data_IF_934746469792
#
_entry.id   IF_934746469792
#
_cell.length_a   1.000
_cell.length_b   1.000
_cell.length_c   1.000
_cell.angle_alpha   90.00
_cell.angle_beta   90.00
_cell.angle_gamma   90.00
#
_symmetry.space_group_name_H-M   'P 1'
#
loop_
_entity.id
_entity.type
_entity.pdbx_description
1 polymer ?
#
# COMPACT_ATOMS: atom_id res chain seq x y z
N UNK A 1 -10.07 -3.06 16.66
CA UNK A 1 -9.26 -2.03 15.44
C UNK A 1 -8.44 -0.72 16.16
N UNK A 2 -9.31 -0.76 16.96
CA UNK A 2 -8.78 0.91 17.29
C UNK A 2 -6.75 0.87 17.97
N UNK A 3 -6.35 0.07 18.35
CA UNK A 3 -5.10 -0.19 18.80
C UNK A 3 -4.19 -0.18 17.75
N UNK A 4 -3.87 -0.49 16.81
CA UNK A 4 -3.30 -0.49 15.86
C UNK A 4 -3.07 1.08 15.04
N UNK A 5 -4.04 1.52 14.82
CA UNK A 5 -4.32 2.55 14.00
C UNK A 5 -3.76 3.54 15.23
N UNK A 6 -3.96 4.07 16.54
CA UNK A 6 -3.44 4.42 16.94
C UNK A 6 -2.11 4.32 16.94
N UNK A 7 -1.34 3.09 17.25
CA UNK A 7 -0.11 2.99 17.37
C UNK A 7 0.54 3.75 16.36
N UNK A 8 -0.15 3.28 15.30
CA UNK A 8 0.74 3.71 13.99
C UNK A 8 0.28 5.70 13.90
N UNK A 9 -0.48 6.03 14.44
CA UNK A 9 -0.94 7.62 14.47
C UNK A 9 0.33 8.16 15.30
N UNK A 10 0.87 7.54 16.34
CA UNK A 10 2.05 8.23 17.31
C UNK A 10 3.16 7.67 16.80
N UNK A 11 3.17 6.67 15.53
CA UNK A 11 4.24 6.34 15.12
C UNK A 11 5.15 7.74 13.99
N UNK A 12 3.21 8.12 13.42
CA UNK A 12 3.75 9.12 12.52
C UNK A 12 3.29 10.60 13.04
N UNK A 13 2.86 10.82 14.00
CA UNK A 13 3.33 11.89 14.72
C UNK A 13 4.59 12.13 15.65
N UNK A 14 5.37 11.51 15.85
CA UNK A 14 6.77 11.44 16.15
C UNK A 14 7.94 11.54 15.06
N UNK A 15 6.83 11.10 13.86
CA UNK A 15 8.10 10.85 12.80
C UNK A 15 7.73 12.69 12.06
N UNK A 16 6.41 13.26 12.35
CA UNK A 16 6.42 14.53 11.72
C UNK A 16 7.30 15.68 12.68
N UNK A 17 6.77 15.22 13.97
CA UNK A 17 7.65 16.71 14.74
C UNK A 17 9.27 16.17 15.18
N UNK A 18 9.41 14.95 14.46
CA UNK A 18 10.91 14.58 14.34
C UNK A 18 11.56 15.01 13.72
N UNK A 19 13.10 15.41 13.37
CA UNK A 19 14.29 15.47 12.28
C UNK A 19 14.83 14.24 11.83
N UNK A 20 14.44 12.84 12.35
CA UNK A 20 15.40 11.54 11.70
C UNK A 20 14.80 11.87 10.08
N UNK A 21 15.76 11.15 9.27
CA UNK A 21 15.75 10.87 8.51
C UNK A 21 15.52 9.04 7.95
N UNK A 22 15.59 8.58 9.07
CA UNK A 22 15.22 6.87 9.44
C UNK A 22 14.43 6.62 10.36
N UNK A 23 13.99 5.35 9.87
CA UNK A 23 12.73 4.94 10.73
C UNK A 23 13.65 4.33 11.79
N UNK A 24 13.12 4.22 12.83
CA UNK A 24 13.89 3.02 14.27
C UNK A 24 12.95 2.00 14.51
N UNK A 25 13.72 1.06 14.40
CA UNK A 25 13.03 -0.74 14.66
C UNK A 25 11.68 -0.87 14.96
N UNK A 26 11.56 0.14 16.00
CA UNK A 26 9.99 0.08 16.94
C UNK A 26 9.06 1.01 15.88
N UNK A 27 9.02 1.64 15.83
CA UNK A 27 8.38 2.27 14.57
C UNK A 27 8.20 1.75 13.22
N UNK A 28 9.71 1.16 12.90
CA UNK A 28 9.24 0.11 11.49
C UNK A 28 8.62 -0.95 11.56
N UNK A 29 8.15 -1.38 13.01
CA UNK A 29 7.40 -2.45 12.95
C UNK A 29 5.81 -2.01 13.11
N UNK A 30 5.73 -1.15 14.14
CA UNK A 30 4.58 -0.73 13.86
C UNK A 30 3.58 0.01 12.00
N UNK A 31 4.54 0.54 11.59
CA UNK A 31 4.33 0.91 10.22
C UNK A 31 4.44 -0.47 9.56
N UNK A 32 5.14 -1.80 9.61
CA UNK A 32 4.79 -2.74 8.75
C UNK A 32 3.60 -3.67 9.26
N UNK A 33 2.89 -2.90 10.40
CA UNK A 33 1.78 -3.87 10.86
C UNK A 33 0.25 -2.87 10.27
N UNK A 34 0.47 -1.89 9.89
CA UNK A 34 -0.08 -0.58 8.89
C UNK A 34 -0.29 -0.93 8.00
N UNK A 35 1.04 -0.98 7.15
CA UNK A 35 1.26 -1.29 5.94
C UNK A 35 0.45 -2.67 5.61
N UNK A 36 0.75 -3.48 6.30
CA UNK A 36 0.04 -5.04 5.97
C UNK A 36 -1.47 -4.68 5.82
N UNK A 37 -1.98 -3.98 7.03
CA UNK A 37 -3.40 -3.88 7.61
C UNK A 37 -3.71 -3.02 5.95
N UNK A 38 -3.55 -1.64 5.86
CA UNK A 38 -3.94 -1.37 4.63
C UNK A 38 -3.66 -2.07 3.23
N UNK A 39 -3.11 -2.61 3.17
CA UNK A 39 -2.43 -4.00 1.44
C UNK A 39 -4.21 -5.00 1.69
N UNK A 40 -4.56 -5.72 2.99
CA UNK A 40 -5.43 -6.74 3.25
C UNK A 40 -6.70 -5.67 3.13
N UNK A 41 -6.88 -4.58 3.47
CA UNK A 41 -8.06 -3.46 3.44
C UNK A 41 -8.20 -3.43 1.51
N UNK A 42 -7.03 -3.59 0.93
CA UNK A 42 -7.38 -2.84 -0.74
C UNK A 42 -8.37 -4.04 -1.48
N UNK A 43 -9.16 -2.80 -1.45
CA UNK A 43 -10.74 -3.95 -2.51
C UNK A 43 -10.42 -4.35 -3.76
N UNK A 44 -9.61 -4.26 -4.63
CA UNK A 44 -8.91 -4.47 -5.60
C UNK A 44 -7.85 -6.37 -5.28
N UNK A 45 -7.79 -6.39 -4.45
CA UNK A 45 -6.85 -7.69 -3.54
C UNK A 45 -8.16 -8.76 -3.47
N UNK A 46 -9.55 -7.95 -3.20
CA UNK A 46 -10.58 -8.65 -2.82
C UNK A 46 -11.64 -9.08 -4.05
N UNK A 47 -11.57 -8.19 -4.79
CA UNK A 47 -12.67 -8.29 -5.77
C UNK A 47 -11.21 -9.11 -7.13
N UNK A 48 -9.91 -9.44 -6.99
CA UNK A 48 -9.39 -10.52 -7.52
C UNK A 48 -9.59 -11.65 -6.77
N UNK A 49 -9.94 -11.93 -6.10
CA UNK A 49 -10.05 -13.18 -4.86
C UNK A 49 -11.61 -13.58 -5.38
N UNK A 50 -12.71 -12.68 -5.54
CA UNK A 50 -14.17 -12.66 -5.92
C UNK A 50 -13.69 -13.42 -7.08
N UNK A 51 -13.07 -12.69 -7.96
CA UNK A 51 -13.24 -13.36 -9.44
C UNK A 51 -13.01 -14.56 -9.59
N UNK A 52 -11.58 -14.63 -8.66
CA UNK A 52 -11.00 -16.35 -8.74
C UNK A 52 -11.67 -17.37 -8.26
N UNK A 53 -12.65 -17.11 -7.06
CA UNK A 53 -13.22 -17.76 -6.58
C UNK A 53 -15.05 -18.37 -7.55
N UNK A 54 -15.15 -17.50 -8.49
CA UNK A 54 -16.30 -17.31 -9.25
C UNK A 54 -15.19 -18.07 -10.20
N UNK A 55 -14.03 -18.12 -11.24
CA UNK A 55 -13.24 -18.90 -11.96
C UNK A 55 -13.20 -20.13 -11.35
N UNK A 56 -13.06 -20.63 -10.49
CA UNK A 56 -12.87 -21.77 -9.62
C UNK A 56 -14.03 -22.44 -9.42
N UNK A 57 -14.92 -22.36 -10.16
CA UNK A 57 -15.99 -23.21 -9.75
C UNK A 57 -17.61 -22.77 -8.16
N UNK A 58 -15.86 -22.45 -7.32
CA UNK A 58 -16.80 -22.21 -5.75
C UNK A 58 -17.70 -21.54 -5.63
N UNK A 59 -18.50 -20.10 -6.82
CA UNK A 59 -19.34 -19.74 -6.26
C UNK A 59 -20.83 -20.68 -6.61
N UNK A 60 -20.96 -22.09 -6.87
CA UNK A 60 -21.60 -23.02 -7.15
C UNK A 60 -21.97 -23.23 -5.40
N UNK A 61 -20.88 -23.39 -4.16
CA UNK A 61 -21.23 -23.73 -3.15
C UNK A 61 -21.92 -22.26 -2.45
N UNK A 62 -21.57 -21.07 -2.35
CA UNK A 62 -21.69 -20.21 -1.77
C UNK A 62 -23.11 -19.53 -2.46
N UNK A 63 -23.57 -20.06 -2.71
CA UNK A 63 -24.72 -19.95 -3.29
C UNK A 63 -25.37 -18.19 -3.53
N UNK A 64 -26.52 -17.99 -4.02
CA UNK A 64 -26.91 -16.24 -3.97
C UNK A 64 -26.40 -15.12 -3.15
N UNK A 65 -25.20 -15.27 -2.17
CA UNK A 65 -24.71 -14.72 -1.36
C UNK A 65 -24.74 -13.22 -1.50
N UNK A 66 -25.22 -11.74 -1.41
CA UNK A 66 -25.35 -10.68 -1.68
C UNK A 66 -23.59 -10.44 -1.85
N UNK A 67 -23.09 -9.73 -2.75
CA UNK A 67 -22.22 -9.10 -3.36
C UNK A 67 -21.30 -8.42 -1.77
N UNK A 68 -22.42 -7.97 -0.98
CA UNK A 68 -21.30 -7.44 0.13
C UNK A 68 -21.22 -8.42 1.44
N UNK A 69 -22.11 -9.00 1.55
CA UNK A 69 -21.68 -10.95 2.52
C UNK A 69 -20.13 -11.21 1.86
N UNK A 70 -20.28 -11.51 0.80
CA UNK A 70 -19.50 -12.23 0.36
C UNK A 70 -17.84 -11.17 0.56
N UNK A 71 -18.06 -10.02 0.02
CA UNK A 71 -17.10 -8.72 0.41
C UNK A 71 -16.23 -9.27 1.89
N UNK A 72 -17.51 -8.78 2.71
CA UNK A 72 -17.36 -8.82 4.58
C UNK A 72 -16.81 -9.96 4.95
N UNK A 73 -17.32 -11.35 4.40
CA UNK A 73 -16.31 -12.39 4.51
C UNK A 73 -15.42 -12.81 4.27
N UNK A 74 -15.04 -12.20 3.22
CA UNK A 74 -13.34 -12.39 2.51
C UNK A 74 -12.78 -11.18 3.68
N UNK A 75 -13.42 -10.34 3.50
CA UNK A 75 -12.50 -9.43 4.65
C UNK A 75 -12.39 -9.81 6.22
N UNK A 76 -13.33 -10.12 6.63
CA UNK A 76 -12.81 -10.87 7.92
C UNK A 76 -12.30 -12.28 7.49
N UNK A 77 -12.13 -13.43 6.36
CA UNK A 77 -11.09 -13.92 6.45
C UNK A 77 -10.20 -13.73 6.43
N UNK A 78 -9.47 -12.94 5.89
CA UNK A 78 -8.11 -12.38 5.41
C UNK A 78 -7.82 -10.82 6.80
N UNK A 79 -8.25 -10.60 7.30
CA UNK A 79 -8.26 -9.82 8.44
C UNK A 79 -7.67 -10.26 9.49
N UNK A 80 -8.98 -11.37 9.81
CA UNK A 80 -9.20 -11.95 11.71
C UNK A 80 -7.49 -12.31 12.10
N UNK A 81 -6.99 -13.75 10.86
CA UNK A 81 -5.65 -14.21 11.24
C UNK A 81 -4.72 -13.02 11.87
N UNK A 82 -4.46 -12.16 11.01
CA UNK A 82 -3.75 -10.80 10.43
C UNK A 82 -4.28 -9.86 12.13
N UNK A 83 -5.12 -9.49 12.30
CA UNK A 83 -5.68 -9.15 13.70
C UNK A 83 -5.17 -9.50 14.76
N UNK A 84 -5.57 -10.87 14.83
CA UNK A 84 -5.29 -11.67 16.03
C UNK A 84 -3.62 -11.71 16.56
N UNK A 85 -3.23 -11.93 15.15
CA UNK A 85 -1.79 -11.89 15.71
C UNK A 85 -1.06 -10.48 15.91
N UNK A 86 -1.62 -9.57 15.66
CA UNK A 86 -1.37 -7.83 15.92
C UNK A 86 -1.51 -8.01 17.94
N UNK A 87 -2.61 -8.51 17.53
CA UNK A 87 -3.30 -8.66 19.60
C UNK A 87 -1.91 -9.42 20.19
N UNK A 88 -1.80 -10.41 19.23
CA UNK A 88 -0.67 -11.66 20.55
C UNK A 88 0.20 -11.00 20.06
N UNK A 89 0.66 -10.12 19.57
CA UNK A 89 2.57 -9.80 19.68
C UNK A 89 3.33 -9.82 20.68
N UNK A 90 2.35 -8.87 22.00
CA UNK A 90 3.24 -8.75 23.32
C UNK A 90 2.65 -9.50 24.74
N UNK A 91 1.91 -10.96 23.47
CA UNK A 91 1.49 -12.01 24.65
C UNK A 91 3.01 -12.51 24.66
N UNK A 92 3.33 -13.10 26.08
CA UNK A 92 4.67 -14.00 26.11
C UNK A 92 4.14 -15.37 26.04
N UNK A 93 3.05 -15.82 26.17
CA UNK A 93 2.77 -16.94 26.11
C UNK A 93 2.35 -17.39 24.95
N UNK A 94 1.66 -16.96 23.79
CA UNK A 94 1.39 -17.01 22.34
C UNK A 94 2.79 -17.40 21.47
N UNK A 95 2.85 -18.73 20.81
CA UNK A 95 3.63 -19.31 19.93
C UNK A 95 4.01 -18.17 18.76
N UNK A 96 4.83 -18.55 18.39
CA UNK A 96 5.67 -18.08 17.44
C UNK A 96 4.86 -17.16 16.23
N UNK A 97 4.76 -18.29 15.61
CA UNK A 97 3.36 -18.39 14.33
C UNK A 97 2.38 -17.27 14.64
N UNK A 98 1.97 -17.55 16.03
CA UNK A 98 0.82 -16.56 16.49
C UNK A 98 0.66 -14.83 16.34
N UNK A 99 1.93 -14.95 16.07
CA UNK A 99 2.41 -13.67 16.33
C UNK A 99 2.85 -12.59 15.07
N UNK A 100 3.10 -13.42 14.06
CA UNK A 100 3.83 -13.34 12.97
C UNK A 100 3.10 -12.13 11.90
N UNK A 101 3.43 -11.09 11.50
CA UNK A 101 3.53 -10.24 10.49
C UNK A 101 4.04 -11.07 8.75
N UNK A 102 3.01 -11.66 8.10
CA UNK A 102 3.19 -11.76 6.62
C UNK A 102 3.83 -10.58 6.02
N UNK A 103 3.72 -9.25 6.22
CA UNK A 103 4.18 -8.63 5.28
C UNK A 103 5.69 -7.88 5.89
N UNK A 104 5.82 -8.60 6.95
CA UNK A 104 7.49 -7.65 7.41
C UNK A 104 8.43 -8.70 7.18
N UNK A 105 8.62 -9.68 6.64
CA UNK A 105 9.48 -10.37 6.00
C UNK A 105 9.67 -9.15 4.92
N UNK A 106 9.20 -8.86 3.97
CA UNK A 106 9.55 -8.11 2.72
C UNK A 106 9.45 -6.82 2.85
N UNK A 107 8.76 -6.13 3.95
CA UNK A 107 9.00 -4.85 4.30
C UNK A 107 10.27 -4.40 4.81
N UNK A 108 10.52 -5.14 5.76
CA UNK A 108 11.79 -4.99 6.36
C UNK A 108 13.25 -5.16 5.47
N UNK A 109 13.49 -6.25 4.18
CA UNK A 109 14.05 -6.03 3.63
C UNK A 109 14.76 -5.02 2.69
N UNK A 110 13.64 -3.73 2.49
CA UNK A 110 13.77 -2.77 2.40
C UNK A 110 14.56 -1.40 3.08
N UNK A 111 15.38 -0.98 2.38
CA UNK A 111 15.70 0.72 2.95
C UNK A 111 14.56 1.15 3.40
N UNK A 112 14.60 2.03 4.53
CA UNK A 112 13.39 2.76 4.46
C UNK A 112 13.75 4.34 4.82
N UNK A 113 13.67 4.97 3.59
CA UNK A 113 13.76 6.84 3.91
C UNK A 113 12.66 7.63 4.01
N UNK A 114 12.81 7.85 4.98
CA UNK A 114 11.41 9.62 5.79
C UNK A 114 11.78 10.86 4.93
N UNK A 115 10.95 11.14 3.91
CA UNK A 115 10.80 12.11 2.77
C UNK A 115 9.95 13.04 3.32
N UNK A 116 10.88 14.46 3.50
CA UNK A 116 10.15 15.58 3.95
C UNK A 116 9.88 16.69 3.04
N UNK A 117 8.64 17.10 2.80
CA UNK A 117 8.46 18.48 1.71
C UNK A 117 8.04 19.43 2.70
N UNK A 118 8.56 20.85 1.81
CA UNK A 118 8.47 21.94 2.64
C UNK A 118 7.21 22.92 2.59
N UNK A 119 5.96 21.86 1.65
CA UNK A 119 4.49 22.92 1.72
C UNK A 119 3.70 21.10 1.61
N UNK A 120 2.48 21.08 1.50
CA UNK A 120 1.93 20.62 1.34
C UNK A 120 1.74 19.93 0.20
N UNK A 121 2.62 18.33 -0.26
CA UNK A 121 2.95 18.42 -1.68
C UNK A 121 2.59 16.39 -1.55
N UNK A 122 2.61 15.87 -1.27
CA UNK A 122 1.78 14.60 -1.16
C UNK A 122 0.50 14.44 -1.13
N UNK A 123 -0.28 13.46 -2.00
CA UNK A 123 -1.38 12.98 -1.85
C UNK A 123 -1.73 11.59 -0.79
N UNK A 124 -2.55 11.70 -0.34
CA UNK A 124 -3.21 10.59 0.21
C UNK A 124 -4.03 9.56 -0.38
N UNK A 125 -4.17 8.34 0.15
CA UNK A 125 -5.19 7.25 -0.64
C UNK A 125 -5.56 6.08 0.21
N UNK A 126 -6.57 5.59 -0.31
CA UNK A 126 -6.55 4.49 -0.17
C UNK A 126 -5.87 3.15 -0.19
N UNK A 127 -5.25 3.43 -0.83
CA UNK A 127 -3.88 2.50 -1.13
C UNK A 127 -2.48 3.08 -0.08
N UNK A 128 -2.47 3.27 1.01
CA UNK A 128 -1.04 3.63 2.02
C UNK A 128 -0.18 2.92 1.75
N UNK A 129 -0.17 1.97 1.43
CA UNK A 129 1.29 1.59 0.62
C UNK A 129 1.70 0.85 -1.00
N UNK A 130 1.58 2.02 -1.28
CA UNK A 130 1.43 1.95 -3.25
C UNK A 130 3.04 1.43 -3.65
N UNK A 131 2.37 -0.18 -4.07
CA UNK A 131 3.69 -0.94 -4.29
C UNK A 131 3.98 -0.04 -5.77
N UNK A 132 4.93 -0.15 -6.49
CA UNK A 132 5.59 -0.05 -7.57
C UNK A 132 7.09 -0.97 -8.12
N UNK A 133 7.06 -1.24 -9.49
CA UNK A 133 7.88 -1.36 -10.22
C UNK A 133 8.67 -3.12 -9.72
N UNK A 134 9.13 -3.67 -10.58
CA UNK A 134 9.85 -5.41 -10.23
C UNK A 134 11.46 -5.17 -9.53
N UNK A 135 11.80 -5.45 -8.41
CA UNK A 135 13.24 -6.02 -8.78
C UNK A 135 13.68 -6.70 -9.41
N UNK A 136 14.91 -6.44 -9.59
CA UNK A 136 15.82 -6.53 -10.83
C UNK A 136 15.94 -8.28 -11.05
N UNK A 137 16.09 -8.97 -9.61
CA UNK A 137 15.70 -10.56 -9.71
C UNK A 137 14.67 -11.05 -10.75
N UNK A 138 14.06 -10.77 -9.86
CA UNK A 138 12.09 -10.81 -10.10
C UNK A 138 11.89 -10.63 -11.79
N UNK A 139 12.40 -9.61 -12.28
CA UNK A 139 11.77 -9.44 -13.90
C UNK A 139 11.76 -10.22 -14.88
N UNK A 140 12.65 -11.43 -15.14
CA UNK A 140 12.26 -12.43 -15.44
C UNK A 140 10.96 -13.01 -16.07
N UNK A 141 10.25 -13.13 -14.73
CA UNK A 141 9.22 -13.68 -14.28
C UNK A 141 7.86 -13.09 -15.00
N UNK A 142 8.44 -11.72 -15.47
CA UNK A 142 6.94 -11.09 -16.00
C UNK A 142 7.54 -10.32 -17.53
N UNK A 143 5.96 -10.48 -18.22
CA UNK A 143 6.47 -10.00 -19.22
C UNK A 143 6.56 -8.88 -19.69
N UNK A 144 7.00 -8.16 -20.61
CA UNK A 144 7.03 -6.97 -21.17
C UNK A 144 5.69 -5.81 -20.36
N UNK A 145 4.43 -6.50 -20.62
CA UNK A 145 3.93 -5.41 -20.23
C UNK A 145 3.30 -5.35 -18.79
N UNK A 146 3.01 -6.53 -18.60
CA UNK A 146 3.37 -6.75 -16.60
C UNK A 146 4.57 -6.28 -16.39
N UNK A 147 5.94 -5.27 -16.51
CA UNK A 147 6.70 -4.64 -15.75
C UNK A 147 6.28 -3.21 -16.19
N UNK A 148 5.38 -3.28 -17.33
CA UNK A 148 4.87 -1.29 -17.60
C UNK A 148 4.13 -1.29 -16.24
N UNK A 149 2.82 -2.45 -16.29
CA UNK A 149 2.00 -2.47 -15.27
C UNK A 149 2.32 -2.15 -13.96
N UNK A 150 3.54 -2.87 -13.54
CA UNK A 150 4.14 -2.71 -11.98
C UNK A 150 4.43 -1.36 -11.75
N UNK A 151 5.14 -0.64 -12.77
CA UNK A 151 5.45 0.42 -12.68
C UNK A 151 4.47 1.51 -12.40
N UNK A 152 3.25 1.03 -12.17
CA UNK A 152 1.65 1.52 -11.74
C UNK A 152 1.37 0.92 -10.57
N UNK A 153 1.69 0.01 -10.27
CA UNK A 153 1.35 -0.90 -9.15
C UNK A 153 0.36 -1.80 -9.42
N UNK A 154 0.59 -2.35 -10.48
CA UNK A 154 -0.74 -3.63 -10.66
C UNK A 154 0.56 -4.86 -11.17
N UNK A 155 0.11 -6.01 -10.93
CA UNK A 155 0.86 -6.94 -11.66
C UNK A 155 1.65 -7.77 -10.64
N UNK A 156 2.47 -6.84 -9.60
CA UNK A 156 3.61 -7.66 -8.97
C UNK A 156 2.82 -7.59 -7.67
N UNK A 157 3.43 -8.73 -7.09
CA UNK A 157 3.61 -9.18 -5.58
C UNK A 157 4.04 -8.01 -4.66
N UNK A 158 4.13 -7.99 -3.18
CA UNK A 158 5.04 -7.53 -2.60
C UNK A 158 6.46 -7.71 -2.64
N UNK A 159 6.74 -8.69 -2.28
CA UNK A 159 7.92 -9.55 -2.62
C UNK A 159 8.74 -9.62 -3.63
N UNK A 160 8.21 -9.06 -4.70
CA UNK A 160 8.47 -8.85 -6.54
C UNK A 160 8.86 -7.47 -6.24
N UNK A 161 7.75 -6.32 -5.82
CA UNK A 161 8.37 -5.04 -5.59
C UNK A 161 9.54 -4.56 -5.71
N UNK A 162 9.85 -3.75 -6.54
CA UNK A 162 10.72 -2.88 -6.33
C UNK A 162 11.15 -1.57 -5.22
N UNK A 163 9.84 -0.87 -4.99
CA UNK A 163 9.33 -0.11 -3.75
C UNK A 163 8.20 0.05 -3.21
N UNK A 164 7.96 0.67 -1.99
CA UNK A 164 6.80 0.56 -1.70
C UNK A 164 6.94 2.30 -1.74
N UNK A 165 5.87 3.07 -1.42
CA UNK A 165 5.71 4.87 -1.06
C UNK A 165 4.63 4.69 -0.16
N UNK A 166 5.01 5.27 1.04
CA UNK A 166 3.67 5.22 2.07
C UNK A 166 3.08 6.92 2.40
N UNK A 167 2.68 7.60 2.25
CA UNK A 167 1.87 8.69 2.20
C UNK A 167 1.34 8.96 3.97
N UNK A 168 2.36 9.81 4.80
CA UNK A 168 1.91 9.78 5.90
C UNK A 168 1.16 11.01 6.33
N UNK A 169 1.58 11.63 6.02
CA UNK A 169 1.05 13.69 5.97
C UNK A 169 0.98 13.88 4.50
N UNK A 170 0.74 14.94 4.53
CA UNK A 170 0.38 16.27 3.26
C UNK A 170 1.90 16.09 2.91
N UNK A 171 2.79 16.37 4.20
CA UNK A 171 4.51 16.77 3.76
C UNK A 171 5.12 15.54 4.57
N UNK A 172 5.00 14.67 4.61
CA UNK A 172 5.73 13.49 5.16
C UNK A 172 5.16 12.45 4.66
N UNK A 173 6.34 11.48 4.29
CA UNK A 173 5.85 10.04 3.31
C UNK A 173 7.13 9.00 3.70
N UNK A 174 7.18 8.15 3.75
CA UNK A 174 8.45 6.96 3.79
C UNK A 174 8.24 6.65 2.25
N UNK A 175 9.73 6.21 2.00
CA UNK A 175 9.89 5.33 0.46
C UNK A 175 10.41 4.67 0.71
N UNK A 176 10.24 3.21 0.83
CA UNK A 176 10.49 1.77 0.62
C UNK A 176 11.29 1.19 -0.41
N UNK A 177 12.54 1.28 -0.68
CA UNK A 177 13.53 0.51 -2.04
C UNK A 177 14.65 -0.74 -1.52
N UNK A 178 14.78 -1.22 -2.81
CA UNK A 178 15.84 -2.19 -2.73
C UNK A 178 17.39 -1.94 -2.91
N UNK A 179 17.68 -0.76 -2.34
CA UNK A 179 19.14 -0.10 -2.71
C UNK A 179 19.44 -0.10 -1.00
N UNK A 180 20.94 0.41 -1.01
CA UNK A 180 21.72 0.57 0.53
C UNK A 180 21.69 1.72 0.35
N UNK A 181 21.79 3.04 -0.52
CA UNK A 181 22.13 4.12 -0.36
C UNK A 181 20.62 4.56 -0.08
N UNK A 182 20.49 5.98 0.77
CA UNK A 182 19.45 6.75 0.89
C UNK A 182 19.01 7.10 -0.51
N UNK A 183 17.72 7.31 -0.89
CA UNK A 183 17.20 8.10 -2.16
C UNK A 183 16.17 9.09 -1.61
N UNK A 184 16.71 10.22 -2.15
CA UNK A 184 15.25 11.47 -2.32
C UNK A 184 14.23 10.51 -3.40
N UNK A 185 12.97 11.11 -3.45
CA UNK A 185 11.57 11.49 -3.93
C UNK A 185 11.39 12.51 -4.50
N UNK A 186 10.80 12.85 -5.35
CA UNK A 186 10.28 14.01 -5.77
C UNK A 186 8.56 13.82 -5.26
N UNK A 187 8.14 14.91 -5.15
CA UNK A 187 6.39 14.51 -4.78
C UNK A 187 5.79 14.37 -5.86
N UNK A 188 6.25 14.78 -7.18
CA UNK A 188 5.66 14.35 -8.67
C UNK A 188 5.66 12.80 -8.60
N UNK A 189 6.94 12.03 -8.46
CA UNK A 189 7.21 10.78 -8.86
C UNK A 189 6.56 9.64 -7.45
N UNK A 190 6.53 10.72 -6.11
CA UNK A 190 5.58 9.80 -5.15
C UNK A 190 4.47 9.79 -5.27
N UNK A 191 3.91 10.86 -5.34
CA UNK A 191 2.11 11.10 -5.77
C UNK A 191 1.82 10.20 -6.90
N UNK A 192 2.77 9.82 -8.69
CA UNK A 192 2.71 8.70 -9.13
C UNK A 192 2.05 7.20 -9.14
N UNK A 193 3.02 6.87 -7.60
CA UNK A 193 2.64 6.00 -6.91
C UNK A 193 1.35 5.70 -6.48
N UNK A 194 0.87 6.80 -5.48
CA UNK A 194 0.03 6.46 -4.91
C UNK A 194 -1.16 6.90 -5.58
N UNK A 195 -1.23 7.60 -6.75
CA UNK A 195 -2.22 7.57 -7.69
C UNK A 195 -2.43 6.48 -8.74
N UNK A 196 -1.52 5.77 -8.83
CA UNK A 196 -1.79 4.48 -9.77
C UNK A 196 -2.14 3.38 -9.11
N UNK A 197 -1.56 3.54 -7.63
CA UNK A 197 -2.04 2.62 -6.29
C UNK A 197 -3.50 2.76 -5.86
N UNK A 198 -4.02 3.79 -6.03
CA UNK A 198 -5.42 4.23 -5.30
C UNK A 198 -6.33 3.68 -5.92
N UNK A 199 -7.53 3.59 -5.53
CA UNK A 199 -8.63 2.73 -6.36
C UNK A 199 -9.75 3.29 -5.64
N UNK A 200 -10.42 3.94 -4.26
CA UNK A 200 -11.47 4.31 -4.27
C UNK A 200 -11.56 6.20 -3.76
N UNK A 201 -10.48 6.31 -3.68
CA UNK A 201 -10.80 7.88 -2.88
C UNK A 201 -8.85 8.38 -3.16
N UNK A 202 -8.90 9.36 -3.29
CA UNK A 202 -7.82 10.47 -3.33
C UNK A 202 -7.70 11.59 -2.88
N UNK A 203 -6.98 12.35 -1.86
CA UNK A 203 -7.25 13.52 -0.65
C UNK A 203 -6.14 13.81 -0.95
N UNK A 204 -5.93 15.05 -0.86
CA UNK A 204 -5.48 16.25 -0.54
C UNK A 204 -5.85 17.31 0.43
N UNK A 205 -5.22 18.30 0.88
CA UNK A 205 -4.66 19.76 0.96
C UNK A 205 -6.04 20.33 0.47
N UNK A 206 -6.99 20.94 1.30
CA UNK A 206 -7.67 21.81 0.55
C UNK A 206 -7.33 23.02 -0.57
N UNK A 207 -6.42 23.65 0.17
CA UNK A 207 -5.65 24.51 -0.37
C UNK A 207 -4.37 24.26 -1.51
N UNK A 208 -4.57 23.10 -1.67
CA UNK A 208 -3.30 22.59 -2.28
C UNK A 208 -3.34 22.92 -3.29
N UNK A 209 -4.57 23.16 -4.69
CA UNK A 209 -4.40 23.50 -6.07
C UNK A 209 -3.50 24.93 -5.96
N UNK A 210 -3.78 25.99 -5.25
CA UNK A 210 -3.19 27.23 -5.08
C UNK A 210 -2.01 27.26 -4.63
N UNK A 211 -1.07 26.01 -4.02
CA UNK A 211 0.01 25.82 -2.91
C UNK A 211 1.15 25.23 -4.28
N UNK A 212 0.44 24.57 -5.18
CA UNK A 212 0.89 23.26 -5.54
C UNK A 212 0.44 22.75 -6.94
N UNK A 213 -0.03 24.28 -8.29
CA UNK A 213 -1.07 24.09 -8.88
C UNK A 213 -0.41 23.14 -10.14
N UNK A 214 0.94 23.04 -10.68
CA UNK A 214 1.34 22.04 -11.08
C UNK A 214 1.65 20.54 -11.15
N UNK A 215 1.61 20.57 -9.34
CA UNK A 215 1.49 18.77 -8.85
C UNK A 215 0.20 18.59 -9.15
N UNK A 216 -0.93 19.62 -8.98
CA UNK A 216 -2.35 19.58 -8.82
C UNK A 216 -2.95 18.79 -10.58
N UNK A 217 -2.51 19.57 -11.40
CA UNK A 217 -2.27 19.15 -13.10
C UNK A 217 -2.03 17.46 -13.23
N UNK A 218 -0.73 17.58 -12.48
CA UNK A 218 -0.10 15.93 -12.41
C UNK A 218 -0.96 14.90 -12.17
N UNK A 219 -1.56 15.36 -11.20
CA UNK A 219 -2.73 14.32 -10.46
C UNK A 219 -3.29 14.26 -11.17
N UNK A 220 -4.16 15.51 -11.48
CA UNK A 220 -5.26 15.20 -12.29
C UNK A 220 -5.09 14.06 -13.81
N UNK A 221 -4.25 14.50 -14.51
CA UNK A 221 -3.33 13.84 -15.68
C UNK A 221 -3.64 12.52 -15.23
N UNK A 222 -2.68 12.41 -14.20
CA UNK A 222 -2.69 10.93 -13.68
C UNK A 222 -3.91 10.16 -13.29
N UNK A 223 -4.71 10.54 -12.56
CA UNK A 223 -6.21 9.99 -12.29
C UNK A 223 -6.77 9.72 -13.54
N UNK A 224 -6.70 10.48 -14.79
CA UNK A 224 -7.62 10.25 -15.81
C UNK A 224 -6.88 8.99 -16.61
N UNK A 225 -5.54 8.83 -16.78
CA UNK A 225 -4.86 7.68 -16.95
C UNK A 225 -4.95 6.44 -16.91
N UNK A 226 -5.16 6.38 -15.12
CA UNK A 226 -5.78 5.58 -14.02
C UNK A 226 -6.61 4.81 -14.69
N UNK A 227 -7.72 5.78 -14.51
CA UNK A 227 -9.19 5.33 -14.86
C UNK A 227 -9.12 4.69 -16.12
N UNK A 228 -8.13 5.10 -17.35
CA UNK A 228 -8.31 4.65 -18.47
C UNK A 228 -7.56 3.12 -18.46
N UNK A 229 -6.56 3.00 -17.98
CA UNK A 229 -5.62 1.82 -17.63
C UNK A 229 -6.30 0.82 -17.17
N UNK A 230 -7.38 1.20 -15.90
CA UNK A 230 -8.20 0.17 -15.44
C UNK A 230 -9.52 -0.77 -15.92
N UNK A 231 -9.78 0.40 -17.47
CA UNK A 231 -11.13 -0.21 -18.32
C UNK A 231 -10.33 -1.09 -19.23
N UNK A 232 -9.06 -0.98 -19.54
CA UNK A 232 -8.43 -1.86 -20.43
C UNK A 232 -7.90 -2.87 -19.76
N UNK A 233 -7.72 -3.21 -18.60
CA UNK A 233 -7.00 -4.50 -17.61
C UNK A 233 -7.32 -5.89 -18.19
N UNK A 234 -9.07 -5.81 -17.62
CA UNK A 234 -10.02 -6.80 -17.15
C UNK A 234 -9.95 -7.61 -19.17
N UNK A 235 -9.70 -6.64 -20.49
CA UNK A 235 -10.06 -7.30 -21.41
C UNK A 235 -8.43 -8.03 -22.01
N UNK A 236 -7.44 -8.29 -21.05
CA UNK A 236 -6.28 -8.67 -21.26
C UNK A 236 -5.88 -9.50 -20.24
N UNK A 237 -6.80 -10.24 -19.32
CA UNK A 237 -6.50 -11.14 -18.40
C UNK A 237 -8.11 -11.77 -18.40
#
# INVERSE_FOLDING_TARGET
>A
MSDLERDAATVVEELATGHSRDVTDSQMQVLCWFAGLQILRSSFTLGYVVRQLEQGGIAEEFGDLPAEELQTALLGSTLSPFLGAWSNRNNPLAQAKDKWNPFSADLRQLRWDVLRYRTPSLVLSDAFAAQSGIRDEARPNYTKTERRWAMHGFAAALEDSARVTMALTPELGIHLHRSNQRKTLKAEDFNRYTVYSSRDFIAHDPDWHDINPRLHELVVERLSLQRMLRMAMPANF
#
